data_IF_309533780470
#
_entry.id   IF_309533780470
#
_cell.length_a   1.000
_cell.length_b   1.000
_cell.length_c   1.000
_cell.angle_alpha   90.00
_cell.angle_beta   90.00
_cell.angle_gamma   90.00
#
_symmetry.space_group_name_H-M   'P 1'
#
loop_
_entity.id
_entity.type
_entity.pdbx_description
1 polymer ?
#
# COMPACT_ATOMS: atom_id res chain seq x y z
N UNK A 1 18.69 17.89 17.93
CA UNK A 1 17.86 16.30 16.94
C UNK A 1 17.40 16.61 15.70
N UNK A 2 17.15 15.69 15.09
CA UNK A 2 16.38 15.96 13.95
C UNK A 2 14.70 15.73 14.31
N UNK A 3 13.91 16.79 13.79
CA UNK A 3 12.60 16.38 13.80
C UNK A 3 12.25 15.07 13.45
N UNK A 4 11.45 14.50 13.58
CA UNK A 4 10.83 12.84 13.40
C UNK A 4 10.45 13.47 11.97
N UNK A 5 10.85 12.51 10.99
CA UNK A 5 10.63 12.52 9.68
C UNK A 5 9.18 11.99 9.36
N UNK A 6 8.23 12.43 8.70
CA UNK A 6 6.94 12.00 8.80
C UNK A 6 7.43 11.47 7.33
N UNK A 7 7.42 9.83 7.11
CA UNK A 7 7.65 8.82 6.58
C UNK A 7 6.52 8.09 5.74
N UNK A 8 6.04 8.68 4.25
CA UNK A 8 5.55 7.48 3.73
C UNK A 8 6.05 6.17 2.93
N UNK A 9 6.15 4.80 3.11
CA UNK A 9 6.99 3.40 2.61
C UNK A 9 6.06 3.29 2.13
N UNK A 10 5.96 2.32 1.15
CA UNK A 10 5.70 1.12 0.47
C UNK A 10 6.64 -0.29 0.10
N UNK A 11 5.64 -0.79 0.69
CA UNK A 11 6.22 -2.58 0.53
C UNK A 11 5.39 -3.04 -0.49
N UNK A 12 6.16 -3.67 -1.26
CA UNK A 12 5.71 -4.80 -2.29
C UNK A 12 5.47 -5.93 -1.60
N UNK A 13 4.54 -6.86 -1.54
CA UNK A 13 4.21 -7.89 -0.97
C UNK A 13 4.10 -8.62 -2.72
N UNK A 14 5.76 -9.38 -2.33
CA UNK A 14 5.95 -10.47 -3.29
C UNK A 14 4.96 -12.06 -3.55
N UNK A 15 4.00 -11.98 -4.16
CA UNK A 15 2.71 -13.18 -4.15
C UNK A 15 4.17 -14.53 -3.88
N UNK A 16 2.97 -15.63 -3.81
CA UNK A 16 3.91 -17.10 -3.35
C UNK A 16 4.69 -17.49 -3.97
N UNK A 17 4.37 -17.16 -5.59
CA UNK A 17 4.93 -17.26 -7.10
C UNK A 17 6.27 -16.97 -7.05
N UNK A 18 6.67 -16.12 -6.44
CA UNK A 18 7.52 -15.23 -6.38
C UNK A 18 9.05 -16.09 -5.16
N UNK A 19 8.18 -16.88 -4.66
CA UNK A 19 9.20 -17.38 -3.57
C UNK A 19 9.53 -18.98 -4.39
N UNK A 20 8.50 -19.30 -5.37
CA UNK A 20 8.72 -20.94 -5.98
C UNK A 20 9.97 -20.82 -6.88
N UNK A 21 10.23 -19.76 -7.58
CA UNK A 21 11.30 -19.24 -8.82
C UNK A 21 12.53 -19.16 -7.76
N UNK A 22 13.24 -18.50 -6.86
CA UNK A 22 13.74 -17.95 -6.07
C UNK A 22 14.62 -18.82 -4.88
N UNK A 23 13.66 -20.04 -4.52
CA UNK A 23 13.96 -21.10 -3.76
C UNK A 23 14.44 -22.89 -4.23
N UNK A 24 13.17 -22.74 -5.16
CA UNK A 24 12.65 -24.09 -5.98
C UNK A 24 13.07 -23.76 -7.67
N UNK A 25 13.21 -24.83 -8.61
CA UNK A 25 14.08 -24.95 -9.24
C UNK A 25 12.75 -25.17 -10.39
N UNK A 26 11.67 -24.87 -10.24
CA UNK A 26 10.30 -24.67 -10.68
C UNK A 26 9.56 -23.73 -11.76
N UNK A 27 8.70 -24.01 -12.73
CA UNK A 27 8.78 -23.10 -13.97
C UNK A 27 7.50 -21.67 -12.85
N UNK A 28 8.46 -20.60 -13.34
CA UNK A 28 7.85 -19.27 -12.93
C UNK A 28 6.13 -18.80 -13.03
N UNK A 29 5.51 -19.22 -11.40
CA UNK A 29 4.09 -18.85 -12.11
C UNK A 29 3.91 -17.68 -12.25
N UNK A 30 2.74 -17.07 -13.22
CA UNK A 30 2.55 -15.73 -13.66
C UNK A 30 2.20 -14.76 -12.28
N UNK A 31 2.68 -14.07 -12.46
CA UNK A 31 2.64 -12.63 -11.47
C UNK A 31 1.80 -11.96 -11.86
N UNK A 32 0.37 -12.23 -11.07
CA UNK A 32 -0.93 -11.24 -11.67
C UNK A 32 -1.33 -10.81 -10.00
N UNK A 33 -1.35 -9.59 -10.26
CA UNK A 33 -1.14 -8.59 -9.35
C UNK A 33 -0.43 -8.45 -8.41
N UNK A 34 0.38 -7.86 -8.56
CA UNK A 34 1.44 -7.42 -7.40
C UNK A 34 1.05 -6.53 -5.50
N UNK A 35 1.07 -7.21 -5.10
CA UNK A 35 0.17 -7.15 -3.89
C UNK A 35 1.12 -5.76 -3.20
N UNK A 36 1.09 -4.35 -3.02
CA UNK A 36 1.91 -3.47 -2.34
C UNK A 36 0.57 -2.72 -1.30
N UNK A 37 1.48 -2.32 -0.09
CA UNK A 37 1.08 -1.77 1.14
C UNK A 37 1.94 -0.89 1.71
N UNK A 38 1.35 0.65 1.42
CA UNK A 38 1.91 1.88 2.20
C UNK A 38 1.57 2.07 3.34
N UNK A 39 2.74 2.92 4.00
CA UNK A 39 2.46 2.88 5.76
C UNK A 39 2.94 4.23 5.74
N UNK A 40 2.50 4.90 7.27
CA UNK A 40 2.64 6.09 7.08
C UNK A 40 3.71 6.17 8.62
N UNK A 41 4.63 6.66 8.90
CA UNK A 41 5.31 6.70 10.59
C UNK A 41 4.69 5.20 11.18
N UNK A 42 4.99 3.98 10.04
CA UNK A 42 5.18 2.72 10.66
C UNK A 42 3.59 1.98 10.88
N UNK A 43 2.39 2.87 10.35
CA UNK A 43 0.86 2.44 10.41
C UNK A 43 0.37 2.46 9.12
N UNK A 44 -0.08 1.27 8.87
CA UNK A 44 -0.79 1.21 7.53
C UNK A 44 -1.69 1.70 7.14
N UNK A 45 -1.90 2.33 5.85
CA UNK A 45 -2.69 3.04 5.68
C UNK A 45 -3.45 2.48 4.94
N UNK A 46 -2.89 2.04 3.74
CA UNK A 46 -3.85 0.87 2.35
C UNK A 46 -2.82 -0.04 1.57
N UNK A 47 -3.49 -1.02 1.18
CA UNK A 47 -2.75 -1.98 0.10
C UNK A 47 -3.70 -2.21 -1.34
N UNK A 48 -2.60 -2.62 -2.18
CA UNK A 48 -3.11 -2.54 -3.63
C UNK A 48 -3.27 -4.61 -3.30
N UNK A 49 -4.16 -5.01 -3.77
CA UNK A 49 -4.86 -6.26 -3.44
C UNK A 49 -5.56 -6.76 -4.86
N UNK A 50 -4.93 -7.91 -5.54
CA UNK A 50 -6.06 -8.10 -6.69
C UNK A 50 -5.98 -7.16 -7.88
N UNK A 51 -5.35 -6.30 -7.44
CA UNK A 51 -5.26 -4.96 -8.48
C UNK A 51 -6.39 -3.45 -8.03
N UNK A 52 -6.75 -3.81 -6.84
CA UNK A 52 -7.89 -3.03 -6.02
C UNK A 52 -7.12 -2.74 -4.83
N UNK A 53 -7.74 -1.03 -4.82
CA UNK A 53 -7.39 -0.35 -3.63
C UNK A 53 -8.05 -0.53 -2.05
N UNK A 54 -7.42 -1.28 -1.43
CA UNK A 54 -7.54 -1.45 -0.05
C UNK A 54 -7.23 -0.85 1.38
N UNK A 55 -8.24 -0.17 1.64
CA UNK A 55 -8.09 0.45 2.67
C UNK A 55 -7.88 -0.33 4.32
N UNK A 56 -6.80 -0.22 4.89
CA UNK A 56 -6.45 -0.64 6.09
C UNK A 56 -6.41 -0.02 7.49
N UNK A 57 -6.62 1.21 7.21
CA UNK A 57 -6.83 2.08 8.61
C UNK A 57 -7.80 3.57 7.80
N UNK A 58 -7.74 4.33 8.82
CA UNK A 58 -7.78 6.08 8.47
C UNK A 58 -6.87 6.71 7.66
N UNK A 59 -7.22 7.57 6.52
CA UNK A 59 -6.24 7.96 5.23
C UNK A 59 -6.18 9.24 5.75
N UNK A 60 -5.68 10.24 6.04
CA UNK A 60 -5.61 11.80 6.08
C UNK A 60 -5.73 12.07 4.76
N UNK A 61 -7.08 12.92 4.32
CA UNK A 61 -7.18 12.95 3.15
C UNK A 61 -5.77 14.38 2.13
N UNK A 62 -4.95 14.39 2.90
CA UNK A 62 -3.86 15.11 2.35
C UNK A 62 -3.22 14.25 1.77
N UNK A 63 -3.01 12.85 2.53
CA UNK A 63 -1.79 11.80 1.96
C UNK A 63 -2.48 10.88 0.75
N UNK A 64 -3.77 10.66 0.53
CA UNK A 64 -4.44 9.96 -0.25
C UNK A 64 -3.95 9.98 -1.69
N UNK A 65 -3.51 11.36 -2.13
CA UNK A 65 -3.01 11.32 -3.56
C UNK A 65 -1.52 10.47 -3.64
N UNK A 66 -1.13 10.85 -2.59
CA UNK A 66 0.30 10.23 -2.45
C UNK A 66 0.42 8.70 -2.22
N UNK A 67 -0.75 8.11 -1.70
CA UNK A 67 -0.99 6.68 -1.49
C UNK A 67 -1.05 6.20 -2.70
N UNK A 68 -2.56 6.55 -3.54
CA UNK A 68 -2.83 6.39 -4.65
C UNK A 68 -1.43 6.16 -5.72
N UNK A 69 -1.01 7.41 -5.75
CA UNK A 69 0.60 7.22 -6.65
C UNK A 69 1.13 5.89 -6.08
N UNK A 70 1.57 5.44 -5.08
CA UNK A 70 2.65 4.74 -4.44
C UNK A 70 1.85 3.42 -4.79
N UNK A 71 0.63 3.49 -4.33
CA UNK A 71 0.11 1.60 -4.56
C UNK A 71 -0.60 1.55 -6.34
N UNK A 72 -0.35 2.70 -6.99
CA UNK A 72 -1.03 2.67 -8.55
C UNK A 72 -2.12 1.91 -8.85
N UNK A 73 -3.09 2.45 -7.85
CA UNK A 73 -4.46 1.78 -8.18
C UNK A 73 -4.85 3.43 -7.17
N UNK A 74 -6.67 3.89 -7.91
CA UNK A 74 -7.15 4.50 -7.25
C UNK A 74 -8.33 3.78 -6.14
N UNK A 75 -8.36 4.61 -5.11
CA UNK A 75 -8.96 4.44 -3.82
C UNK A 75 -11.11 4.32 -4.63
N UNK A 76 -11.18 3.64 -4.52
CA UNK A 76 -12.76 2.93 -4.56
C UNK A 76 -13.60 4.35 -3.55
N UNK A 77 -14.79 4.31 -4.09
CA UNK A 77 -16.20 5.10 -3.35
C UNK A 77 -15.99 4.20 -2.11
N UNK A 78 -16.09 3.25 -1.67
CA UNK A 78 -16.16 2.39 -0.45
C UNK A 78 -14.98 2.62 0.04
N UNK A 79 -13.75 2.73 0.01
CA UNK A 79 -12.01 2.86 0.64
C UNK A 79 -12.27 4.78 0.81
N UNK A 80 -12.91 5.61 0.15
CA UNK A 80 -13.38 6.73 0.17
C UNK A 80 -13.71 7.32 1.89
N UNK A 81 -14.87 6.32 2.04
CA UNK A 81 -15.08 6.86 3.18
C UNK A 81 -14.43 6.62 4.05
N UNK A 82 -13.07 6.04 4.29
CA UNK A 82 -12.46 6.09 5.48
C UNK A 82 -11.13 6.82 5.23
N UNK A 83 -11.11 7.83 4.35
CA UNK A 83 -10.54 9.09 4.12
C UNK A 83 -10.86 10.07 5.40
N UNK A 84 -10.25 10.67 5.88
CA UNK A 84 -10.46 11.54 6.92
C UNK A 84 -9.41 12.74 6.96
N UNK A 85 -10.02 14.01 7.18
CA UNK A 85 -9.58 15.42 6.88
C UNK A 85 -8.51 15.19 8.24
N UNK A 86 -6.95 15.35 7.56
CA UNK A 86 -6.17 15.28 8.75
C UNK A 86 -6.03 16.28 10.15
N UNK A 87 -5.76 15.15 10.86
CA UNK A 87 -5.76 16.00 12.20
C UNK A 87 -4.79 17.09 12.24
N UNK A 88 -5.42 18.05 12.16
CA UNK A 88 -4.80 19.43 11.96
C UNK A 88 -4.93 19.44 14.16
N UNK A 89 -4.03 19.01 14.14
CA UNK A 89 -3.35 19.55 15.78
C UNK A 89 -1.39 18.68 16.01
#
# INVERSE_FOLDING_TARGET
EQPPSEELITISAADPVNLVGIITPHAKVPSTAHHRITYWNGVPLAARQGGEFRALGEIPEELLPRVEEALGVRASREASSLVQPGLDQ
#
